data_IF_986283870967
#
_entry.id   IF_986283870967
#
_cell.length_a   1.000
_cell.length_b   1.000
_cell.length_c   1.000
_cell.angle_alpha   90.00
_cell.angle_beta   90.00
_cell.angle_gamma   90.00
#
_symmetry.space_group_name_H-M   'P 1'
#
loop_
_entity.id
_entity.type
_entity.pdbx_description
1 polymer ?
#
# COMPACT_ATOMS: atom_id res chain seq x y z
N UNK A 1 -4.40 23.73 4.99
CA UNK A 1 -4.70 25.23 4.62
C UNK A 1 -6.13 25.90 4.48
N UNK A 2 -7.10 25.13 3.42
CA UNK A 2 -8.71 25.17 3.50
C UNK A 2 -9.19 25.55 4.27
N UNK A 3 -8.99 24.32 5.26
CA UNK A 3 -9.83 23.82 6.42
C UNK A 3 -9.72 24.75 7.37
N UNK A 4 -8.25 25.64 7.55
CA UNK A 4 -7.66 26.46 8.47
C UNK A 4 -8.53 27.72 8.15
N UNK A 5 -8.40 27.96 6.75
CA UNK A 5 -9.29 29.57 6.36
C UNK A 5 -10.31 29.36 6.51
N UNK A 6 -11.34 28.18 6.23
CA UNK A 6 -12.74 28.46 6.73
C UNK A 6 -13.34 28.52 8.13
N UNK A 7 -12.09 27.30 8.36
CA UNK A 7 -13.05 27.27 10.05
C UNK A 7 -12.63 27.49 11.34
N UNK A 8 -11.15 28.68 11.13
CA UNK A 8 -10.21 28.91 11.98
C UNK A 8 -9.16 28.39 12.59
N UNK A 9 -7.80 28.72 12.83
CA UNK A 9 -6.74 27.79 13.36
C UNK A 9 -6.69 27.22 14.65
N UNK A 10 -7.01 25.95 14.65
CA UNK A 10 -7.07 24.81 15.77
C UNK A 10 -6.94 23.57 15.49
N UNK A 11 -5.89 22.86 16.31
CA UNK A 11 -5.66 21.70 16.43
C UNK A 11 -6.84 20.69 15.77
N UNK A 12 -7.65 20.64 15.68
CA UNK A 12 -9.07 20.11 15.37
C UNK A 12 -9.15 19.94 13.31
N UNK A 13 -9.31 21.18 13.21
CA UNK A 13 -9.35 21.69 11.68
C UNK A 13 -8.22 21.50 10.96
N UNK A 14 -7.11 21.12 11.78
CA UNK A 14 -5.95 20.45 10.85
C UNK A 14 -5.81 19.17 10.53
N UNK A 15 -6.53 18.06 11.49
CA UNK A 15 -6.93 17.05 11.39
C UNK A 15 -7.26 16.96 9.98
N UNK A 16 -8.65 17.86 10.00
CA UNK A 16 -10.49 17.61 9.60
C UNK A 16 -10.15 16.77 7.82
N UNK A 17 -9.08 17.37 7.04
CA UNK A 17 -8.85 16.65 5.81
C UNK A 17 -8.70 15.23 5.87
N UNK A 18 -7.50 14.87 6.72
CA UNK A 18 -6.98 13.65 7.11
C UNK A 18 -7.92 13.03 7.34
N UNK A 19 -8.64 12.80 8.19
CA UNK A 19 -10.13 12.30 9.25
C UNK A 19 -11.13 12.25 7.87
N UNK A 20 -11.54 13.31 7.03
CA UNK A 20 -12.31 13.39 5.96
C UNK A 20 -11.97 12.11 4.86
N UNK A 21 -10.81 12.28 4.61
CA UNK A 21 -10.27 11.13 3.65
C UNK A 21 -9.53 10.01 4.20
N UNK A 22 -9.22 9.76 5.14
CA UNK A 22 -8.80 7.90 6.24
C UNK A 22 -10.84 7.64 6.35
N UNK A 23 -11.62 8.25 6.27
CA UNK A 23 -13.32 7.84 6.23
C UNK A 23 -13.29 7.43 4.68
N UNK A 24 -13.19 8.26 4.03
CA UNK A 24 -13.44 7.79 2.25
C UNK A 24 -12.54 6.98 2.12
N UNK A 25 -11.53 6.17 2.51
CA UNK A 25 -10.55 5.41 2.28
C UNK A 25 -11.14 4.04 2.55
N UNK A 26 -11.98 4.40 3.66
CA UNK A 26 -12.52 3.38 4.23
C UNK A 26 -14.12 2.55 3.98
N UNK A 27 -14.57 3.47 3.33
CA UNK A 27 -15.54 3.26 2.88
C UNK A 27 -15.37 2.94 1.33
N UNK A 28 -14.48 3.18 0.63
CA UNK A 28 -14.08 3.12 -0.90
C UNK A 28 -13.56 1.83 -0.85
N UNK A 29 -12.56 1.15 -0.08
CA UNK A 29 -12.01 -0.02 0.07
C UNK A 29 -13.11 -1.06 0.28
N UNK A 30 -14.35 -1.11 1.52
CA UNK A 30 -14.96 -1.53 1.39
C UNK A 30 -16.06 -2.18 0.55
N UNK A 31 -16.16 -1.32 -0.84
CA UNK A 31 -16.69 -0.89 -1.61
C UNK A 31 -16.37 -1.59 -2.50
N UNK A 32 -14.55 -1.17 -2.82
CA UNK A 32 -13.72 -1.69 -3.75
C UNK A 32 -14.18 -3.69 -3.24
N UNK A 33 -13.89 -4.21 -1.97
CA UNK A 33 -13.83 -5.55 -1.64
C UNK A 33 -14.78 -5.81 -2.12
N UNK A 34 -16.22 -6.00 -1.55
CA UNK A 34 -17.25 -5.77 -2.12
C UNK A 34 -17.35 -6.33 -4.07
N UNK A 35 -17.10 -4.97 -4.58
CA UNK A 35 -17.36 -5.53 -5.94
C UNK A 35 -15.99 -6.59 -6.77
N UNK A 36 -15.25 -6.87 -6.10
CA UNK A 36 -14.07 -8.27 -6.29
C UNK A 36 -15.02 -9.69 -5.90
N UNK A 37 -15.34 -9.70 -4.41
CA UNK A 37 -16.07 -10.65 -3.60
C UNK A 37 -17.51 -11.05 -4.53
N UNK A 38 -18.09 -10.01 -5.01
CA UNK A 38 -19.27 -10.19 -4.67
C UNK A 38 -20.18 -10.36 -3.96
N UNK A 39 -19.71 -10.24 -3.01
CA UNK A 39 -20.15 -10.23 -1.43
C UNK A 39 -20.37 -9.94 -0.86
N UNK A 40 -21.06 -9.27 0.21
CA UNK A 40 -21.34 -7.99 0.65
C UNK A 40 -20.44 -7.76 2.14
N UNK A 41 -20.71 -9.05 2.59
CA UNK A 41 -19.73 -9.19 3.93
C UNK A 41 -18.69 -9.29 4.03
N UNK A 42 -17.86 -9.43 2.65
CA UNK A 42 -16.25 -9.23 2.64
C UNK A 42 -15.86 -7.82 2.12
N UNK A 43 -16.94 -6.68 1.73
CA UNK A 43 -16.78 -5.33 1.91
C UNK A 43 -16.90 -4.74 2.98
N UNK A 44 -18.16 -5.34 4.06
CA UNK A 44 -17.81 -4.70 5.20
C UNK A 44 -16.25 -5.38 6.29
N UNK A 45 -16.46 -6.76 6.04
CA UNK A 45 -15.10 -7.08 6.57
C UNK A 45 -13.60 -6.30 6.42
N UNK A 46 -13.72 -5.96 4.90
CA UNK A 46 -12.49 -4.93 4.30
C UNK A 46 -12.62 -3.29 5.05
N UNK A 47 -13.87 -2.83 5.12
CA UNK A 47 -14.36 -1.85 5.99
C UNK A 47 -13.51 -1.95 7.32
N UNK A 48 -14.01 -2.85 8.30
CA UNK A 48 -13.77 -3.06 9.37
C UNK A 48 -12.25 -3.07 9.57
N UNK A 49 -11.25 -4.18 8.90
CA UNK A 49 -9.84 -4.40 9.17
C UNK A 49 -9.56 -3.35 9.32
N UNK A 50 -9.45 -2.09 8.51
CA UNK A 50 -9.26 -0.73 8.50
C UNK A 50 -9.30 -0.05 9.32
N UNK A 51 -10.58 -0.01 10.08
CA UNK A 51 -11.55 0.68 11.07
C UNK A 51 -11.02 0.06 12.43
N UNK A 52 -10.17 -0.83 12.55
CA UNK A 52 -9.76 -1.79 13.63
C UNK A 52 -8.26 -2.12 13.33
N UNK A 53 -7.69 -1.07 12.86
CA UNK A 53 -6.36 -1.40 12.51
C UNK A 53 -5.45 0.29 12.90
N UNK A 54 -4.99 0.13 14.09
CA UNK A 54 -4.24 0.81 14.91
C UNK A 54 -3.33 1.94 13.80
N UNK A 55 -2.99 1.33 12.91
CA UNK A 55 -2.26 2.05 11.90
C UNK A 55 -3.08 3.23 11.48
N UNK A 56 -4.18 2.33 10.37
CA UNK A 56 -5.18 3.66 10.09
C UNK A 56 -5.43 4.34 10.77
N UNK A 57 -6.68 3.73 11.82
CA UNK A 57 -7.40 5.12 12.48
C UNK A 57 -6.15 6.24 13.34
N UNK A 58 -5.16 5.52 13.91
CA UNK A 58 -4.62 6.86 14.29
C UNK A 58 -3.04 7.46 13.43
N UNK A 59 -3.11 7.13 12.33
CA UNK A 59 -2.49 8.27 11.01
C UNK A 59 -3.77 9.00 10.38
N UNK A 60 -4.86 8.42 10.15
CA UNK A 60 -6.29 9.42 9.94
C UNK A 60 -6.89 10.62 10.54
N UNK A 61 -6.37 10.19 11.82
CA UNK A 61 -6.54 11.29 12.81
C UNK A 61 -5.83 11.98 13.06
N UNK A 62 -3.95 12.24 12.47
CA UNK A 62 -3.25 13.08 12.69
C UNK A 62 -3.07 13.95 11.19
N UNK A 63 -2.91 15.40 11.53
CA UNK A 63 -2.48 16.05 10.37
C UNK A 63 -1.67 15.79 10.16
N UNK A 64 -0.83 14.75 9.32
CA UNK A 64 0.20 14.39 8.40
C UNK A 64 0.10 13.88 7.12
N UNK A 65 0.93 13.60 6.54
CA UNK A 65 0.60 13.56 4.87
C UNK A 65 0.35 12.24 4.76
N UNK A 66 0.83 11.36 5.06
CA UNK A 66 0.85 9.64 5.31
C UNK A 66 -0.82 9.03 4.35
N UNK A 67 -2.14 10.15 5.11
CA UNK A 67 -3.15 9.89 4.64
C UNK A 67 -3.64 10.16 3.80
N UNK A 68 -2.98 11.60 3.09
CA UNK A 68 -3.23 12.06 1.71
C UNK A 68 -2.80 10.81 0.90
N UNK A 69 -1.19 10.46 1.10
CA UNK A 69 -0.64 9.46 0.05
C UNK A 69 -1.25 8.38 0.17
N UNK A 70 -1.79 7.83 1.31
CA UNK A 70 -2.58 6.46 1.13
C UNK A 70 -3.71 6.24 0.77
N UNK A 71 -4.11 7.20 0.71
CA UNK A 71 -5.77 7.38 0.21
C UNK A 71 -5.63 7.51 -1.34
N UNK A 72 -4.72 8.60 -2.07
CA UNK A 72 -4.27 8.32 -3.26
C UNK A 72 -3.82 7.61 -3.87
N UNK A 73 -3.31 6.49 -3.34
CA UNK A 73 -2.40 5.34 -3.71
C UNK A 73 -3.35 3.59 -3.78
N UNK A 74 -4.55 3.82 -2.82
CA UNK A 74 -5.85 3.43 -2.59
C UNK A 74 -6.63 3.32 -4.02
N UNK A 75 -7.25 4.57 -4.20
CA UNK A 75 -7.59 4.90 -5.14
C UNK A 75 -6.68 4.72 -6.45
N UNK A 76 -4.96 5.14 -6.94
CA UNK A 76 -4.59 3.62 -7.80
C UNK A 76 -4.42 2.97 -8.09
N UNK A 77 -4.39 1.98 -7.14
CA UNK A 77 -4.63 0.50 -6.98
C UNK A 77 -5.88 -0.09 -7.35
N UNK A 78 -7.19 0.83 -7.10
CA UNK A 78 -8.55 0.29 -7.30
C UNK A 78 -8.31 0.23 -8.94
N UNK A 79 -8.25 1.59 -9.46
CA UNK A 79 -8.07 1.75 -10.86
C UNK A 79 -7.33 1.18 -11.39
N UNK A 80 -6.25 0.18 -11.17
CA UNK A 80 -5.39 -0.36 -12.00
C UNK A 80 -5.90 -1.88 -11.87
N UNK A 81 -6.53 -1.91 -10.78
CA UNK A 81 -7.91 -3.61 -11.54
C UNK A 81 -8.73 -3.08 -11.95
N UNK A 82 -9.09 -2.28 -11.60
CA UNK A 82 -10.59 -1.94 -12.44
C UNK A 82 -10.27 -1.63 -14.30
N UNK A 83 -8.85 -1.67 -14.47
CA UNK A 83 -7.93 -1.49 -15.95
C UNK A 83 -8.28 0.02 -16.37
N UNK A 84 -8.72 0.76 -15.38
CA UNK A 84 -8.79 2.15 -16.11
C UNK A 84 -7.40 2.84 -15.52
N UNK A 85 -6.41 3.11 -16.73
CA UNK A 85 -4.78 3.18 -16.80
C UNK A 85 -4.82 5.31 -16.55
N UNK A 86 -5.73 5.75 -16.93
CA UNK A 86 -5.94 6.93 -16.95
C UNK A 86 -6.00 7.54 -15.37
N UNK A 87 -7.25 7.35 -15.07
CA UNK A 87 -7.50 7.47 -13.56
C UNK A 87 -6.24 6.60 -12.76
N UNK A 88 -5.86 5.45 -12.60
CA UNK A 88 -4.26 5.29 -11.93
C UNK A 88 -3.80 6.43 -11.98
N UNK A 89 -2.83 6.31 -13.39
CA UNK A 89 -1.83 7.53 -13.27
C UNK A 89 -2.13 8.89 -12.57
N UNK A 90 -3.46 9.69 -12.74
CA UNK A 90 -3.72 10.79 -12.27
C UNK A 90 -3.67 10.69 -10.45
N UNK A 91 -4.32 9.44 -10.23
CA UNK A 91 -4.29 8.92 -8.78
C UNK A 91 -2.61 8.65 -8.01
N UNK A 92 -2.41 7.91 -9.41
CA UNK A 92 -0.07 7.79 -8.34
C UNK A 92 0.41 9.75 -8.61
N UNK A 93 -0.20 10.61 -9.56
CA UNK A 93 0.37 11.69 -9.27
C UNK A 93 -0.14 12.13 -8.58
N UNK A 94 -0.94 12.43 -8.08
CA UNK A 94 -1.74 13.08 -6.75
C UNK A 94 -1.07 12.77 -5.71
N UNK A 95 -0.59 11.10 -5.07
CA UNK A 95 -0.22 10.27 -4.35
C UNK A 95 1.51 11.09 -3.95
N UNK A 96 2.11 11.19 -5.40
CA UNK A 96 3.31 11.87 -5.39
C UNK A 96 3.61 13.19 -5.16
N UNK A 97 2.45 14.07 -5.85
CA UNK A 97 2.16 15.33 -5.17
C UNK A 97 2.30 15.45 -3.90
N UNK A 98 1.66 14.72 -2.60
CA UNK A 98 1.43 14.41 -1.24
C UNK A 98 2.06 14.25 -0.94
N UNK A 99 3.76 12.84 -1.49
CA UNK A 99 4.84 12.65 -1.05
C UNK A 99 5.44 11.90 -1.61
N UNK A 100 6.91 12.14 -1.91
CA UNK A 100 7.31 11.42 -2.87
C UNK A 100 7.18 10.04 -2.84
N UNK A 101 7.08 8.82 -1.81
CA UNK A 101 6.76 7.87 -1.87
C UNK A 101 5.35 7.54 -2.46
N UNK A 102 4.37 8.32 -2.70
CA UNK A 102 2.56 7.91 -3.56
C UNK A 102 3.68 7.59 -5.18
N UNK A 103 4.65 7.35 -5.71
CA UNK A 103 5.25 7.05 -6.83
C UNK A 103 5.50 5.70 -6.80
N UNK A 104 5.68 5.33 -5.67
CA UNK A 104 5.88 3.70 -5.57
C UNK A 104 4.87 2.69 -5.94
N UNK A 105 3.71 3.35 -6.23
CA UNK A 105 2.51 2.54 -6.84
C UNK A 105 2.94 2.59 -8.35
N UNK A 106 3.56 3.38 -8.80
CA UNK A 106 4.11 3.37 -10.33
C UNK A 106 4.96 2.34 -11.20
N UNK A 107 6.25 1.52 -10.29
CA UNK A 107 6.74 0.33 -10.80
C UNK A 107 5.76 -0.88 -10.43
N UNK A 108 4.91 -1.48 -9.67
CA UNK A 108 4.03 -2.36 -9.76
C UNK A 108 2.92 -2.32 -11.05
N UNK A 109 2.11 -1.28 -11.34
CA UNK A 109 1.40 -0.52 -12.20
C UNK A 109 2.04 -0.85 -13.32
N UNK A 110 3.14 -0.59 -13.65
CA UNK A 110 4.02 -0.28 -14.77
C UNK A 110 4.47 -2.12 -14.95
N UNK A 111 4.85 -2.70 -14.04
CA UNK A 111 4.40 -4.21 -14.40
C UNK A 111 3.68 -5.22 -14.97
N UNK A 112 2.21 -4.56 -13.96
CA UNK A 112 0.87 -5.29 -14.69
C UNK A 112 0.65 -4.68 -15.94
N UNK A 113 1.19 -3.61 -16.45
CA UNK A 113 0.54 -3.54 -17.87
C UNK A 113 1.62 -4.25 -18.56
N UNK A 114 3.08 -4.30 -18.78
CA UNK A 114 3.60 -5.32 -19.47
C UNK A 114 3.63 -6.31 -19.31
N UNK A 115 2.62 -7.30 -18.15
CA UNK A 115 2.67 -8.96 -17.95
C UNK A 115 1.16 -8.73 -19.28
N UNK A 116 0.33 -7.78 -19.30
CA UNK A 116 -0.94 -7.68 -19.72
C UNK A 116 -0.36 -7.22 -21.06
N UNK A 117 0.36 -7.62 -21.80
CA UNK A 117 1.19 -6.93 -22.93
C UNK A 117 0.57 -5.59 -23.76
N UNK A 118 0.07 -4.57 -22.48
CA UNK A 118 -0.24 -3.24 -22.86
C UNK A 118 0.79 -2.92 -23.83
N UNK A 119 0.96 -1.82 -24.67
CA UNK A 119 1.76 -0.96 -25.60
C UNK A 119 2.76 -0.61 -25.08
N UNK A 120 4.32 -0.20 -24.83
CA UNK A 120 5.16 0.26 -24.38
C UNK A 120 4.80 1.84 -23.82
N UNK A 121 3.57 2.57 -25.53
CA UNK A 121 3.64 3.57 -25.40
C UNK A 121 2.67 4.15 -24.29
N UNK A 122 1.17 3.48 -24.33
CA UNK A 122 0.22 3.45 -23.47
C UNK A 122 0.99 2.93 -21.96
N UNK A 123 1.89 2.20 -21.53
CA UNK A 123 2.34 2.34 -20.33
C UNK A 123 3.30 3.18 -19.76
N UNK A 124 3.71 3.90 -20.61
CA UNK A 124 4.64 4.80 -20.52
C UNK A 124 3.57 6.46 -20.13
N UNK A 125 2.79 6.40 -21.04
CA UNK A 125 2.05 7.84 -21.25
C UNK A 125 0.50 8.17 -19.52
N UNK A 126 0.54 6.46 -19.51
CA UNK A 126 -0.39 6.26 -18.21
C UNK A 126 0.56 6.71 -16.68
N UNK A 127 1.33 5.77 -16.77
CA UNK A 127 1.96 5.57 -15.62
C UNK A 127 3.26 5.96 -15.31
N UNK A 128 3.89 7.06 -16.25
CA UNK A 128 4.72 7.96 -15.97
C UNK A 128 4.82 9.44 -16.57
N UNK A 129 4.06 9.61 -17.88
CA UNK A 129 3.74 10.95 -17.95
C UNK A 129 2.42 11.46 -17.40
N UNK A 130 1.37 11.15 -17.27
CA UNK A 130 0.11 11.67 -16.74
C UNK A 130 0.90 11.59 -15.00
N UNK A 131 1.22 10.98 -14.50
CA UNK A 131 1.89 11.12 -12.99
C UNK A 131 2.56 12.68 -12.60
N UNK A 132 3.46 12.66 -13.34
CA UNK A 132 4.75 13.47 -13.80
C UNK A 132 3.84 14.98 -13.93
N UNK A 133 2.99 15.16 -15.00
CA UNK A 133 1.84 16.11 -15.45
C UNK A 133 1.06 16.36 -14.48
N UNK A 134 0.70 15.45 -13.48
CA UNK A 134 -0.17 15.90 -12.22
C UNK A 134 0.44 16.83 -11.66
N UNK A 135 2.21 16.35 -11.09
CA UNK A 135 2.63 16.43 -10.38
C UNK A 135 3.41 17.75 -10.59
N UNK A 136 3.62 18.18 -11.72
CA UNK A 136 3.85 19.71 -12.28
C UNK A 136 2.88 20.57 -12.24
N UNK A 137 1.72 19.79 -12.54
CA UNK A 137 0.47 20.71 -12.28
C UNK A 137 0.04 21.79 -10.87
N UNK A 138 0.38 20.57 -10.03
CA UNK A 138 -0.19 20.53 -8.80
C UNK A 138 1.33 21.82 -8.28
N UNK A 139 2.42 21.98 -8.60
CA UNK A 139 3.71 22.57 -8.52
C UNK A 139 3.84 23.81 -9.53
N UNK A 140 2.91 24.48 -10.09
CA UNK A 140 2.95 25.64 -10.50
C UNK A 140 2.56 26.69 -9.78
N UNK A 141 1.96 26.67 -8.44
CA UNK A 141 2.07 28.31 -8.01
C UNK A 141 3.22 27.71 -6.96
N UNK A 142 4.07 27.32 -6.47
CA UNK A 142 5.48 27.00 -6.43
C UNK A 142 6.48 27.37 -7.01
N UNK A 143 6.11 26.40 -8.58
CA UNK A 143 7.32 27.18 -9.46
C UNK A 143 7.19 28.58 -9.75
N UNK A 144 6.06 29.21 -9.93
CA UNK A 144 5.79 31.00 -9.90
C UNK A 144 6.16 31.53 -9.05
N UNK A 145 6.14 30.87 -7.55
CA UNK A 145 6.56 32.02 -5.94
C UNK A 145 7.96 31.92 -6.22
N UNK A 146 8.86 30.90 -6.60
CA UNK A 146 10.37 30.50 -6.11
C UNK A 146 11.51 30.65 -7.55
N UNK A 147 10.63 30.14 -8.88
CA UNK A 147 10.85 30.37 -10.21
C UNK A 147 11.18 28.72 -10.50
N UNK A 148 11.76 28.53 -11.40
CA UNK A 148 11.74 26.93 -11.77
C UNK A 148 12.98 26.26 -11.78
N UNK A 149 13.96 27.03 -11.51
CA UNK A 149 15.28 26.96 -10.83
C UNK A 149 15.69 26.35 -9.65
N UNK A 150 15.03 27.04 -8.86
CA UNK A 150 15.09 26.74 -7.27
C UNK A 150 14.32 25.89 -7.20
N UNK A 151 12.90 25.40 -7.60
CA UNK A 151 11.86 24.82 -7.40
C UNK A 151 12.49 22.94 -7.69
N UNK A 152 12.70 23.27 -8.53
CA UNK A 152 13.89 21.81 -9.07
C UNK A 152 14.70 21.72 -8.53
N UNK A 153 16.16 22.43 -7.98
CA UNK A 153 16.58 22.52 -7.16
C UNK A 153 16.75 21.93 -5.58
N UNK A 154 15.35 22.58 -4.74
CA UNK A 154 15.16 22.49 -3.24
C UNK A 154 14.03 21.00 -3.70
N UNK A 155 13.15 21.13 -4.68
CA UNK A 155 11.84 20.17 -4.46
C UNK A 155 12.08 19.00 -5.13
N UNK A 156 13.28 18.59 -6.04
CA UNK A 156 13.52 17.22 -6.59
C UNK A 156 14.43 16.95 -6.13
N UNK A 157 15.75 17.74 -6.62
CA UNK A 157 17.24 17.37 -6.31
C UNK A 157 17.24 17.10 -4.48
N UNK A 158 16.98 18.40 -4.09
CA UNK A 158 16.97 18.37 -2.23
C UNK A 158 16.18 17.54 -1.97
N UNK A 159 14.96 16.78 -2.67
CA UNK A 159 14.29 15.80 -2.05
C UNK A 159 14.12 14.62 -2.08
N UNK A 160 15.30 14.30 -3.38
CA UNK A 160 15.96 13.09 -3.98
C UNK A 160 17.19 12.51 -2.47
N UNK A 161 17.63 13.62 -2.55
CA UNK A 161 18.89 13.49 -1.87
C UNK A 161 18.54 13.45 -0.32
N UNK A 162 17.97 13.97 0.24
CA UNK A 162 17.12 13.64 1.72
C UNK A 162 16.53 12.45 1.94
N UNK A 163 15.67 11.83 0.70
CA UNK A 163 14.98 10.94 0.40
C UNK A 163 15.92 9.39 0.66
N UNK A 164 17.25 9.73 0.18
CA UNK A 164 18.21 8.71 0.07
C UNK A 164 19.29 8.83 0.64
N UNK A 165 19.37 9.71 2.08
CA UNK A 165 19.90 9.86 3.35
C UNK A 165 19.54 9.50 4.86
N UNK A 166 20.41 8.78 5.15
CA UNK A 166 20.22 8.62 6.98
C UNK A 166 20.25 9.37 7.56
N UNK A 167 19.12 10.52 8.11
CA UNK A 167 18.25 11.53 8.84
C UNK A 167 18.86 11.49 10.50
N UNK A 168 18.53 10.14 10.70
CA UNK A 168 18.62 9.84 12.56
C UNK A 168 19.20 8.53 12.77
N UNK A 169 19.95 8.24 13.53
CA UNK A 169 20.46 7.00 13.95
C UNK A 169 19.42 6.08 15.33
N UNK A 170 19.49 5.16 15.30
CA UNK A 170 18.34 4.60 16.45
C UNK A 170 18.60 5.54 17.49
N UNK A 171 17.12 5.91 17.96
CA UNK A 171 16.64 6.42 19.17
C UNK A 171 17.26 7.47 19.27
N UNK A 172 17.72 8.53 18.56
CA UNK A 172 17.63 9.98 18.38
C UNK A 172 16.83 10.70 17.42
N UNK A 173 16.12 9.97 17.01
CA UNK A 173 14.64 10.78 16.09
C UNK A 173 13.22 10.26 16.94
N UNK A 174 12.27 10.13 15.39
CA UNK A 174 10.90 9.31 15.85
C UNK A 174 11.51 7.75 15.78
N UNK A 175 10.49 6.97 16.16
CA UNK A 175 11.06 5.45 15.69
C UNK A 175 11.19 5.06 14.14
N UNK A 176 12.57 4.26 14.21
CA UNK A 176 12.90 3.55 12.27
C UNK A 176 12.59 1.94 13.15
N UNK A 177 12.22 1.78 11.60
CA UNK A 177 12.00 0.40 11.74
C UNK A 177 12.86 0.12 10.24
N UNK A 178 13.34 -0.87 9.89
CA UNK A 178 13.52 -1.43 8.47
C UNK A 178 12.29 -2.64 7.90
N UNK A 179 11.72 -2.03 6.52
CA UNK A 179 10.44 -2.22 5.98
C UNK A 179 9.73 -3.41 6.64
N UNK A 180 10.47 -4.52 6.43
CA UNK A 180 9.96 -5.71 6.76
C UNK A 180 9.94 -6.17 8.37
N UNK A 181 10.53 -4.81 9.23
CA UNK A 181 10.05 -5.20 10.67
C UNK A 181 8.49 -4.73 10.64
N UNK A 182 8.39 -3.87 10.38
CA UNK A 182 6.61 -3.10 10.01
C UNK A 182 5.67 -4.03 10.24
N UNK A 183 5.81 -5.18 9.69
CA UNK A 183 5.18 -6.49 9.54
C UNK A 183 4.95 -6.86 11.14
N UNK A 184 6.07 -6.95 11.67
CA UNK A 184 6.27 -7.31 12.75
C UNK A 184 5.58 -6.35 13.96
N UNK A 185 5.46 -5.17 13.46
CA UNK A 185 5.43 -4.09 14.89
C UNK A 185 6.77 -4.19 15.26
N UNK A 186 7.83 -4.03 15.02
CA UNK A 186 9.05 -3.55 15.89
C UNK A 186 9.11 -1.78 15.72
N UNK A 187 9.48 -1.18 16.67
CA UNK A 187 9.68 0.06 17.71
C UNK A 187 8.68 1.17 17.08
N UNK A 188 7.11 0.71 17.25
CA UNK A 188 6.05 1.09 17.20
C UNK A 188 6.39 3.14 17.08
N UNK A 189 5.34 3.87 16.64
CA UNK A 189 5.79 4.89 16.94
C UNK A 189 4.07 5.84 17.74
N UNK A 190 4.43 6.38 18.98
CA UNK A 190 3.25 6.53 19.71
C UNK A 190 3.38 8.03 19.84
N UNK A 191 1.50 8.23 19.60
CA UNK A 191 0.86 9.19 19.18
C UNK A 191 0.81 10.32 20.61
N UNK A 192 0.09 9.30 21.70
CA UNK A 192 0.28 10.01 23.09
C UNK A 192 1.27 9.30 24.12
N UNK A 193 1.33 9.82 25.43
CA UNK A 193 2.38 9.04 26.35
C UNK A 193 1.87 8.72 27.83
N UNK A 194 0.59 9.55 27.58
CA UNK A 194 -0.39 8.59 28.62
C UNK A 194 -1.99 8.39 28.23
N UNK A 195 -2.57 7.31 28.07
CA UNK A 195 -1.92 6.14 27.85
C UNK A 195 -1.20 6.25 26.70
N UNK A 196 -0.42 5.45 26.55
CA UNK A 196 0.47 4.68 25.35
C UNK A 196 -0.53 4.38 24.49
N UNK A 197 -0.23 4.83 23.01
CA UNK A 197 -1.45 4.90 21.80
C UNK A 197 -0.13 4.43 20.83
N UNK A 198 0.17 3.48 20.62
CA UNK A 198 1.30 2.85 19.52
C UNK A 198 0.80 2.91 18.11
N UNK A 199 1.10 3.43 17.47
CA UNK A 199 1.29 3.17 16.15
C UNK A 199 1.81 1.86 15.86
N UNK A 200 1.81 0.59 15.37
CA UNK A 200 2.40 -0.68 15.14
C UNK A 200 1.22 -1.17 14.30
N UNK A 201 1.94 -2.44 13.19
CA UNK A 201 1.32 -3.46 12.35
C UNK A 201 0.73 -4.13 12.97
N UNK A 202 -0.43 -4.95 12.88
CA UNK A 202 -1.31 -5.77 13.05
C UNK A 202 -0.97 -7.40 12.61
N UNK A 203 0.08 -7.43 13.80
CA UNK A 203 1.25 -8.84 13.40
C UNK A 203 0.03 -9.53 12.84
N UNK A 204 -0.91 -10.23 13.29
CA UNK A 204 -2.54 -11.24 12.75
C UNK A 204 -2.29 -10.87 11.46
N UNK A 205 -3.20 -9.55 11.17
CA UNK A 205 -3.11 -9.61 9.62
C UNK A 205 -2.25 -9.36 8.97
N UNK A 206 -0.81 -9.38 9.51
CA UNK A 206 0.18 -9.00 8.62
C UNK A 206 0.51 -10.30 7.95
N UNK A 207 1.49 -10.57 9.21
CA UNK A 207 2.06 -12.51 8.93
C UNK A 207 0.75 -13.22 8.35
N UNK A 208 -0.81 -13.14 8.48
CA UNK A 208 -1.78 -14.15 7.88
C UNK A 208 -1.22 -13.62 6.68
N UNK A 209 -1.25 -12.23 6.33
CA UNK A 209 -1.31 -11.89 4.63
C UNK A 209 -0.20 -12.60 3.95
N UNK A 210 1.11 -12.35 4.53
CA UNK A 210 2.38 -13.12 4.20
C UNK A 210 2.02 -14.57 4.07
N UNK A 211 1.68 -15.19 4.78
CA UNK A 211 1.28 -16.81 4.77
C UNK A 211 0.13 -16.94 3.71
N UNK A 212 -0.81 -16.00 3.61
CA UNK A 212 -2.08 -16.70 2.74
C UNK A 212 -1.81 -16.23 1.22
N UNK A 213 -0.76 -15.40 1.26
CA UNK A 213 -0.17 -14.92 0.27
C UNK A 213 0.99 -15.87 -0.59
N UNK A 214 1.37 -16.52 -0.21
CA UNK A 214 2.55 -17.59 -0.06
C UNK A 214 1.78 -18.84 -0.33
N UNK A 215 0.52 -19.18 0.16
CA UNK A 215 -0.29 -20.29 0.18
C UNK A 215 -0.91 -19.94 -0.84
N UNK A 216 -1.68 -18.56 -1.72
CA UNK A 216 -2.35 -18.12 -2.44
C UNK A 216 -1.79 -18.62 -3.56
N UNK A 217 0.18 -18.21 -3.98
CA UNK A 217 0.96 -18.36 -5.27
C UNK A 217 1.11 -19.50 -5.36
N UNK A 218 0.88 -20.96 -3.94
CA UNK A 218 1.00 -22.58 -4.37
C UNK A 218 -0.18 -22.85 -4.84
N UNK A 219 -1.31 -22.41 -4.50
CA UNK A 219 -2.34 -22.38 -5.33
C UNK A 219 -2.48 -22.27 -6.45
N UNK A 220 -1.81 -20.81 -6.89
CA UNK A 220 -2.44 -20.91 -8.82
C UNK A 220 -1.14 -21.17 -9.54
N UNK A 221 -0.12 -21.84 -8.93
CA UNK A 221 0.55 -22.79 -9.10
C UNK A 221 0.23 -24.21 -10.14
N UNK A 222 -0.89 -24.95 -9.44
CA UNK A 222 -1.18 -25.85 -9.28
C UNK A 222 -2.46 -25.76 -10.10
N UNK A 223 -3.51 -25.09 -9.97
CA UNK A 223 -4.91 -24.76 -10.30
C UNK A 223 -4.53 -23.40 -11.33
N UNK A 224 -3.73 -23.47 -12.39
CA UNK A 224 -3.33 -22.00 -13.36
C UNK A 224 -5.07 -21.67 -14.30
N UNK A 225 -6.02 -22.24 -14.02
CA UNK A 225 -6.86 -22.06 -15.12
C UNK A 225 -7.57 -20.90 -14.00
N UNK A 226 -7.67 -20.93 -12.77
CA UNK A 226 -8.22 -19.75 -11.70
C UNK A 226 -7.36 -18.43 -11.92
N UNK A 227 -6.27 -18.56 -12.79
CA UNK A 227 -5.34 -17.05 -12.43
C UNK A 227 -6.26 -15.89 -13.38
N UNK A 228 -6.86 -16.16 -14.70
CA UNK A 228 -8.16 -15.28 -15.30
C UNK A 228 -9.24 -15.02 -14.19
N UNK A 229 -10.00 -15.58 -13.44
CA UNK A 229 -11.23 -15.85 -12.69
C UNK A 229 -10.38 -14.50 -11.54
N UNK A 230 -9.45 -15.05 -10.46
CA UNK A 230 -8.81 -13.94 -9.87
C UNK A 230 -7.54 -13.39 -10.03
N UNK A 231 -7.97 -12.54 -11.25
CA UNK A 231 -6.78 -11.58 -11.89
C UNK A 231 -6.54 -10.47 -11.13
N UNK A 232 -7.67 -9.84 -10.53
CA UNK A 232 -7.97 -8.75 -9.55
C UNK A 232 -6.81 -8.81 -8.32
N UNK A 233 -7.35 -10.03 -7.88
CA UNK A 233 -6.94 -10.47 -6.64
C UNK A 233 -4.93 -10.78 -6.93
N UNK A 234 -4.88 -10.98 -8.04
CA UNK A 234 -3.22 -11.18 -8.20
C UNK A 234 -2.50 -9.73 -8.18
N UNK A 235 -3.31 -8.76 -8.93
CA UNK A 235 -3.46 -7.41 -9.57
C UNK A 235 -2.73 -6.80 -7.90
N UNK A 236 -4.01 -6.87 -7.03
CA UNK A 236 -3.70 -6.42 -5.53
C UNK A 236 -2.60 -6.57 -4.69
N UNK A 237 -2.36 -8.18 -5.18
CA UNK A 237 -0.92 -8.74 -4.41
C UNK A 237 0.40 -8.02 -5.00
N UNK A 238 0.38 -8.00 -6.34
CA UNK A 238 1.39 -7.17 -7.00
C UNK A 238 1.12 -6.08 -6.61
N UNK A 239 0.12 -5.59 -6.41
CA UNK A 239 0.57 -3.48 -6.07
C UNK A 239 0.68 -3.59 -4.77
N UNK A 240 0.31 -4.34 -3.69
CA UNK A 240 0.50 -4.04 -2.57
C UNK A 240 2.20 -3.81 -2.20
N UNK A 241 2.54 -5.61 -2.19
CA UNK A 241 4.06 -6.24 -2.52
C UNK A 241 4.79 -5.27 -3.27
N UNK A 242 4.28 -4.53 -4.53
CA UNK A 242 5.48 -3.55 -5.30
C UNK A 242 5.56 -2.49 -4.35
N UNK A 243 4.36 -1.57 -3.95
CA UNK A 243 4.17 -0.53 -3.53
C UNK A 243 5.05 -0.81 -2.20
N UNK A 244 5.56 -1.37 -1.38
CA UNK A 244 5.89 -1.76 0.09
C UNK A 244 7.93 -1.80 -0.52
N UNK A 245 7.81 -2.73 -1.74
CA UNK A 245 8.91 -2.66 -2.15
C UNK A 245 9.52 -1.73 -2.62
N UNK A 246 9.22 -0.45 -3.01
CA UNK A 246 9.44 0.86 -3.14
C UNK A 246 10.15 1.22 -1.79
N UNK A 247 9.95 1.07 -0.25
CA UNK A 247 10.98 1.13 0.76
C UNK A 247 11.94 0.17 0.93
N UNK A 248 11.16 -0.63 0.34
CA UNK A 248 12.83 -1.99 0.41
C UNK A 248 14.15 -1.13 -0.65
N UNK A 249 13.48 -0.74 -1.50
CA UNK A 249 14.52 0.26 -2.40
C UNK A 249 15.42 0.97 -2.08
N UNK A 250 14.23 2.01 -1.40
CA UNK A 250 14.98 2.97 -0.75
C UNK A 250 15.72 2.96 1.03
N UNK A 251 15.68 1.77 1.54
CA UNK A 251 16.39 1.34 2.28
C UNK A 251 17.80 0.35 1.94
N UNK A 252 17.64 -0.20 0.81
CA UNK A 252 18.74 -0.98 0.41
C UNK A 252 19.54 0.08 -0.29
N UNK A 253 19.66 1.29 -0.73
CA UNK A 253 19.77 2.35 -1.39
C UNK A 253 20.16 3.59 -0.12
N UNK A 254 20.72 3.05 1.13
CA UNK A 254 21.03 3.52 2.05
C UNK A 254 20.47 4.26 3.17
N UNK A 255 19.27 4.55 3.07
CA UNK A 255 18.33 5.55 3.89
C UNK A 255 17.57 4.42 4.60
N UNK A 256 18.79 4.32 6.24
CA UNK A 256 18.69 3.56 7.48
C UNK A 256 17.08 4.63 8.26
N UNK A 257 16.63 5.48 7.83
CA UNK A 257 15.92 6.19 8.64
C UNK A 257 14.20 5.87 7.84
N UNK A 258 13.69 4.49 7.80
CA UNK A 258 12.59 4.66 7.24
C UNK A 258 11.55 4.63 9.01
N UNK A 259 11.04 5.72 8.92
CA UNK A 259 9.81 5.70 10.19
C UNK A 259 9.52 4.76 10.52
N UNK A 260 8.65 3.99 10.96
CA UNK A 260 7.93 3.23 11.26
C UNK A 260 6.16 3.50 10.94
N UNK A 261 5.93 5.18 11.24
CA UNK A 261 4.73 5.32 10.55
C UNK A 261 4.60 5.64 9.26
N UNK A 262 5.63 5.46 8.26
CA UNK A 262 5.64 5.29 6.35
C UNK A 262 4.82 4.18 6.42
N UNK A 263 4.83 2.85 7.35
CA UNK A 263 3.61 1.74 6.74
C UNK A 263 2.32 2.44 6.71
N UNK A 264 1.91 3.50 7.17
CA UNK A 264 0.82 3.67 6.93
C UNK A 264 0.01 4.20 5.00
N UNK A 265 0.95 4.00 4.63
CA UNK A 265 0.64 4.13 3.21
C UNK A 265 0.66 2.30 2.69
N UNK A 266 0.76 1.63 2.91
CA UNK A 266 0.77 0.13 3.11
C UNK A 266 -0.13 -0.83 3.47
N UNK A 267 -0.25 -0.55 5.07
CA UNK A 267 -1.42 -0.99 5.58
C UNK A 267 -2.68 -0.82 5.36
N UNK A 268 -3.39 0.13 4.95
CA UNK A 268 -4.64 -0.24 3.80
C UNK A 268 -4.79 -1.31 2.90
N UNK A 269 -3.55 -1.32 2.18
CA UNK A 269 -3.40 -2.31 0.90
C UNK A 269 -3.38 -3.65 1.75
N UNK A 270 -2.76 -4.00 2.59
CA UNK A 270 -2.53 -5.41 3.41
C UNK A 270 -3.75 -5.82 4.35
N UNK A 271 -4.41 -4.91 4.67
CA UNK A 271 -5.91 -4.92 5.12
C UNK A 271 -6.95 -5.76 4.18
N UNK A 272 -6.73 -5.08 3.11
CA UNK A 272 -7.93 -5.27 1.98
C UNK A 272 -7.04 -6.24 1.29
N UNK A 273 -6.01 -6.68 1.15
CA UNK A 273 -5.57 -7.82 0.41
C UNK A 273 -5.45 -9.29 1.47
N UNK A 274 -5.68 -8.96 2.91
CA UNK A 274 -6.33 -9.97 3.63
C UNK A 274 -7.39 -10.79 3.73
N UNK A 275 -8.19 -9.59 4.01
CA UNK A 275 -9.73 -10.04 3.47
C UNK A 275 -9.91 -10.40 2.37
N UNK A 276 -9.52 -10.20 0.92
CA UNK A 276 -9.83 -10.76 -0.60
C UNK A 276 -9.05 -12.12 -0.49
N UNK A 277 -7.82 -12.16 0.15
CA UNK A 277 -7.31 -13.45 0.47
C UNK A 277 -8.07 -14.22 0.97
N UNK A 278 -8.49 -14.23 2.23
CA UNK A 278 -9.59 -14.65 3.55
C UNK A 278 -10.86 -15.53 2.22
N UNK A 279 -10.98 -14.45 1.30
CA UNK A 279 -12.30 -15.20 0.22
C UNK A 279 -11.83 -15.86 -0.26
N UNK A 280 -11.07 -16.01 -0.90
CA UNK A 280 -10.42 -17.17 -1.72
C UNK A 280 -10.54 -18.36 -1.10
N UNK A 281 -9.61 -18.30 -0.25
CA UNK A 281 -9.43 -19.66 0.79
C UNK A 281 -11.01 -19.92 0.82
N UNK A 282 -11.91 -19.40 1.39
CA UNK A 282 -13.70 -19.41 2.08
C UNK A 282 -14.05 -20.22 0.42
N UNK A 283 -13.75 -19.23 -0.77
CA UNK A 283 -14.87 -19.80 -2.01
C UNK A 283 -13.99 -21.07 -2.62
N UNK A 284 -12.56 -21.30 -2.26
CA UNK A 284 -12.02 -22.62 -2.68
C UNK A 284 -11.95 -23.56 -1.85
N UNK A 285 -12.36 -23.77 -0.72
CA UNK A 285 -11.66 -24.46 0.18
C UNK A 285 -11.39 -25.89 -0.08
N UNK A 286 -12.48 -26.38 -0.03
CA UNK A 286 -12.02 -27.60 -1.04
C UNK A 286 -10.97 -27.93 -1.50
N UNK A 287 -10.97 -27.23 -2.61
CA UNK A 287 -9.43 -27.48 -3.75
C UNK A 287 -8.52 -26.98 -2.58
N UNK A 288 -7.99 -26.01 -1.85
CA UNK A 288 -7.36 -26.04 -0.82
C UNK A 288 -7.04 -27.09 0.14
N UNK A 289 -8.07 -28.15 0.47
CA UNK A 289 -7.82 -29.18 1.11
C UNK A 289 -7.13 -30.19 0.46
N UNK A 290 -7.59 -30.35 -0.62
CA UNK A 290 -7.36 -31.29 -1.93
C UNK A 290 -5.91 -30.89 -1.97
N UNK A 291 -5.34 -30.03 -2.33
CA UNK A 291 -3.87 -29.61 -2.44
C UNK A 291 -2.89 -29.81 -1.12
N UNK A 292 -3.40 -29.64 -0.30
CA UNK A 292 -2.71 -30.06 1.20
C UNK A 292 -2.15 -31.18 1.41
N UNK A 293 -3.79 -32.48 0.80
CA UNK A 293 -4.00 -33.56 1.20
C UNK A 293 -2.73 -34.37 0.22
N UNK A 294 -2.70 -33.77 -0.95
CA UNK A 294 -1.71 -34.35 -1.81
C UNK A 294 -0.07 -33.86 -1.44
N UNK A 295 -0.09 -32.65 -0.99
CA UNK A 295 1.41 -32.27 -0.62
C UNK A 295 1.97 -33.38 0.54
N UNK A 296 1.24 -33.75 1.65
CA UNK A 296 1.41 -34.78 2.44
C UNK A 296 1.61 -35.86 2.03
N UNK A 297 0.62 -36.53 1.17
CA UNK A 297 0.61 -37.82 0.98
C UNK A 297 2.00 -38.51 -0.07
N UNK A 298 2.59 -37.17 -0.84
CA UNK A 298 3.72 -37.20 -1.47
C UNK A 298 5.39 -37.85 -0.56
N UNK A 299 4.81 -36.66 0.72
CA UNK A 299 5.72 -37.10 1.90
C UNK A 299 6.20 -38.61 2.33
N UNK A 300 4.81 -39.20 2.35
CA UNK A 300 4.71 -40.63 3.02
C UNK A 300 5.43 -41.62 1.81
N UNK A 301 5.29 -41.35 0.51
CA UNK A 301 6.08 -42.37 -0.03
C UNK A 301 7.23 -42.18 -0.59
N UNK A 302 8.00 -41.00 -0.06
CA UNK A 302 9.61 -40.81 -0.18
C UNK A 302 10.16 -41.36 0.61
N UNK A 303 9.31 -41.62 1.96
CA UNK A 303 9.94 -41.62 2.96
C UNK A 303 9.92 -43.91 3.49
N UNK A 304 9.83 -44.38 2.63
CA UNK A 304 9.29 -45.60 2.55
C UNK A 304 10.10 -45.85 1.76
N UNK A 305 10.73 -45.12 0.32
CA UNK A 305 12.00 -45.79 -0.63
C UNK A 305 13.10 -45.57 -0.12
N UNK A 306 13.46 -45.27 0.99
CA UNK A 306 14.90 -44.81 1.45
C UNK A 306 15.26 -45.71 2.16
N UNK A 307 14.25 -47.02 2.80
CA UNK A 307 14.72 -47.49 3.71
C UNK A 307 14.89 -49.35 3.60
N UNK A 308 15.68 -49.14 2.35
CA UNK A 308 15.78 -50.73 1.32
C UNK A 308 16.74 -50.64 0.90
#
# INVERSE_FOLDING_TARGET
>A
MYSMLIFGDNPFYWRLPSIILGSLKTFVIGVFIYRLTKEPVFGILGSLAILLDPVNVYMDGLAMLESYVSFFTVLSIIFVCLGDDLFAGVFIGLGGASKMSGFFTALPSIFISIINRRSLKKTIFYYVIIPLLVFLFLNIPIIRLFGAYEWWSRSIIGALSWHLSTKTRPGEGPPISAPWEWFLGINPFYVTVNPDTPIRGNILIYLGVIILTIASIIFFAKYRDLIKEYISLIYLMILSYGTWFGYVLVWIAGNHSEYSFYMAQVASLFDALFIVLLHLFYKEYSRFIQLISEIFSLKTSETSTTKN
#
